data_IF_838334498648
#
_entry.id   IF_838334498648
#
_cell.length_a   1.000
_cell.length_b   1.000
_cell.length_c   1.000
_cell.angle_alpha   90.00
_cell.angle_beta   90.00
_cell.angle_gamma   90.00
#
_symmetry.space_group_name_H-M   'P 1'
#
loop_
_entity.id
_entity.type
_entity.pdbx_description
1 polymer ?
#
# COMPACT_ATOMS: atom_id res chain seq x y z
N UNK A 1 -11.66 -47.13 26.17
CA UNK A 1 -12.69 -46.12 25.98
C UNK A 1 -12.26 -45.07 25.62
N UNK A 2 -12.48 -44.32 24.43
CA UNK A 2 -11.97 -42.99 23.74
C UNK A 2 -12.43 -42.03 24.16
N UNK A 3 -11.98 -41.09 24.32
CA UNK A 3 -12.52 -39.82 24.33
C UNK A 3 -12.09 -38.71 23.28
N UNK A 4 -12.87 -38.95 22.65
CA UNK A 4 -12.92 -37.93 21.39
C UNK A 4 -12.49 -36.65 21.48
N UNK A 5 -11.21 -36.06 20.51
CA UNK A 5 -11.16 -34.52 20.68
C UNK A 5 -11.90 -33.69 19.97
N UNK A 6 -13.11 -32.73 20.32
CA UNK A 6 -13.62 -31.75 19.46
C UNK A 6 -13.03 -30.80 19.32
N UNK A 7 -12.34 -30.66 18.32
CA UNK A 7 -11.72 -29.23 18.05
C UNK A 7 -12.10 -28.61 16.82
N UNK A 8 -13.49 -28.15 17.28
CA UNK A 8 -14.27 -27.46 16.59
C UNK A 8 -15.13 -25.97 17.46
N UNK A 9 -14.17 -25.70 17.97
CA UNK A 9 -14.03 -24.36 18.63
C UNK A 9 -14.71 -23.09 17.48
N UNK A 10 -16.50 -23.22 17.36
CA UNK A 10 -17.15 -21.93 16.17
C UNK A 10 -16.49 -20.44 16.77
N UNK A 11 -15.53 -19.58 17.00
CA UNK A 11 -14.69 -18.48 17.15
C UNK A 11 -15.79 -17.59 16.43
N UNK A 12 -16.58 -17.52 17.34
CA UNK A 12 -17.57 -16.33 17.63
C UNK A 12 -16.75 -14.93 17.42
N UNK A 13 -17.43 -14.35 15.64
CA UNK A 13 -16.55 -12.78 15.93
C UNK A 13 -16.32 -12.33 16.66
N UNK A 14 -15.21 -11.81 16.86
CA UNK A 14 -14.75 -11.47 18.40
C UNK A 14 -15.37 -9.99 18.27
N UNK A 15 -16.26 -9.35 19.64
CA UNK A 15 -16.91 -8.34 19.22
C UNK A 15 -16.58 -6.86 18.70
N UNK A 16 -14.86 -6.35 19.32
CA UNK A 16 -14.29 -5.66 19.13
C UNK A 16 -13.91 -5.58 17.26
N UNK A 17 -13.50 -6.51 16.89
CA UNK A 17 -13.95 -6.74 15.31
C UNK A 17 -14.76 -6.13 14.62
N UNK A 18 -15.96 -6.14 15.07
CA UNK A 18 -17.62 -6.20 14.47
C UNK A 18 -17.53 -4.61 14.13
N UNK A 19 -17.09 -3.48 15.28
CA UNK A 19 -16.98 -2.41 14.47
C UNK A 19 -16.22 -1.48 13.37
N UNK A 20 -14.73 -2.22 13.69
CA UNK A 20 -14.10 -1.80 12.74
C UNK A 20 -14.50 -2.57 11.51
N UNK A 21 -15.29 -3.76 10.95
CA UNK A 21 -15.67 -4.73 9.72
C UNK A 21 -16.78 -3.67 9.64
N UNK A 22 -17.91 -3.40 10.39
CA UNK A 22 -18.90 -2.25 9.48
C UNK A 22 -18.25 -0.67 8.99
N UNK A 23 -17.40 -0.56 9.61
CA UNK A 23 -16.28 1.07 9.33
C UNK A 23 -15.81 0.59 7.99
N UNK A 24 -14.95 -0.14 7.91
CA UNK A 24 -14.79 -0.62 6.28
C UNK A 24 -15.96 -0.90 5.04
N UNK A 25 -16.86 -1.81 5.96
CA UNK A 25 -18.50 -1.64 4.75
C UNK A 25 -18.66 -0.77 4.05
N UNK A 26 -18.95 0.23 4.98
CA UNK A 26 -19.41 1.31 5.04
C UNK A 26 -18.40 2.56 3.92
N UNK A 27 -17.39 2.62 4.23
CA UNK A 27 -16.24 2.77 3.43
C UNK A 27 -16.15 2.24 2.00
N UNK A 28 -16.21 0.61 2.10
CA UNK A 28 -16.07 0.37 0.51
C UNK A 28 -17.88 0.57 -0.05
N UNK A 29 -18.89 0.78 0.59
CA UNK A 29 -20.00 0.78 -0.20
C UNK A 29 -20.27 2.25 -0.88
N UNK A 30 -19.57 3.32 -0.09
CA UNK A 30 -18.90 4.72 -0.42
C UNK A 30 -18.21 5.32 -1.09
N UNK A 31 -17.08 4.01 -1.42
CA UNK A 31 -15.91 4.47 -2.84
C UNK A 31 -16.31 3.91 -4.04
N UNK A 32 -17.25 2.35 -3.81
CA UNK A 32 -17.78 1.33 -4.77
C UNK A 32 -18.21 1.40 -5.16
N UNK A 33 -19.50 2.41 -4.94
CA UNK A 33 -20.70 2.40 -5.31
C UNK A 33 -20.89 2.57 -7.20
N UNK A 34 -20.08 3.34 -7.78
CA UNK A 34 -19.79 3.52 -8.76
C UNK A 34 -18.86 2.21 -9.54
N UNK A 35 -18.43 1.90 -8.88
CA UNK A 35 -17.24 0.66 -9.34
C UNK A 35 -18.05 -0.71 -9.53
N UNK A 36 -19.10 -1.05 -9.71
CA UNK A 36 -19.64 -2.42 -9.85
C UNK A 36 -18.82 -3.44 -10.63
N UNK A 37 -18.29 -2.94 -11.91
CA UNK A 37 -17.63 -4.16 -12.49
C UNK A 37 -16.05 -3.87 -11.72
N UNK A 38 -15.33 -4.67 -11.25
CA UNK A 38 -14.16 -5.20 -10.52
C UNK A 38 -13.19 -4.50 -12.28
N UNK A 39 -13.71 -5.25 -13.33
CA UNK A 39 -12.07 -4.83 -14.71
C UNK A 39 -12.26 -3.85 -14.77
N UNK A 40 -13.09 -3.21 -15.08
CA UNK A 40 -13.21 -1.29 -15.41
C UNK A 40 -12.97 -0.89 -14.35
N UNK A 41 -13.09 -1.00 -13.10
CA UNK A 41 -12.52 -0.01 -11.93
C UNK A 41 -11.08 -0.37 -11.83
N UNK A 42 -10.82 -1.43 -11.75
CA UNK A 42 -9.09 -1.52 -12.26
C UNK A 42 -8.39 -1.02 -13.67
N UNK A 43 -9.05 -1.06 -14.25
CA UNK A 43 -8.49 -0.07 -15.70
C UNK A 43 -8.34 1.25 -15.27
N UNK A 44 -9.49 1.62 -14.96
CA UNK A 44 -9.91 3.10 -14.83
C UNK A 44 -8.47 3.70 -13.64
N UNK A 45 -8.63 3.03 -12.27
CA UNK A 45 -7.40 2.83 -11.75
C UNK A 45 -6.20 2.87 -11.83
N UNK A 46 -5.48 2.16 -12.91
CA UNK A 46 -4.72 1.90 -13.51
C UNK A 46 -4.69 3.28 -14.75
N UNK A 47 -5.50 3.88 -15.37
CA UNK A 47 -5.69 4.80 -15.92
C UNK A 47 -5.88 6.61 -14.59
N UNK A 48 -5.38 6.39 -14.11
CA UNK A 48 -5.27 7.27 -13.00
C UNK A 48 -6.70 7.53 -12.15
N UNK A 49 -7.63 7.30 -12.04
CA UNK A 49 -9.19 7.67 -11.92
C UNK A 49 -8.91 7.36 -10.07
N UNK A 50 -9.22 8.85 -9.36
CA UNK A 50 -9.23 8.55 -8.10
C UNK A 50 -10.19 7.94 -7.40
N UNK A 51 -11.14 8.11 -8.17
CA UNK A 51 -12.70 7.36 -7.17
C UNK A 51 -12.12 5.74 -7.51
N UNK A 52 -11.43 5.39 -8.69
CA UNK A 52 -11.42 3.75 -8.91
C UNK A 52 -10.25 3.58 -8.13
N UNK A 53 -9.52 4.15 -7.58
CA UNK A 53 -8.22 4.00 -6.61
C UNK A 53 -8.58 3.95 -5.30
N UNK A 54 -9.78 4.87 -4.92
CA UNK A 54 -9.86 4.75 -3.78
C UNK A 54 -11.01 3.63 -3.53
N UNK A 55 -11.66 3.04 -4.58
CA UNK A 55 -12.45 1.83 -4.42
C UNK A 55 -11.36 0.75 -4.19
N UNK A 56 -10.13 0.80 -5.00
CA UNK A 56 -9.32 -0.53 -4.99
C UNK A 56 -9.28 -0.42 -3.88
N UNK A 57 -8.31 0.76 -3.10
CA UNK A 57 -8.08 0.79 -1.49
C UNK A 57 -9.37 0.36 -0.09
N UNK A 58 -10.31 0.84 -1.04
CA UNK A 58 -10.93 0.06 0.06
C UNK A 58 -11.42 -1.26 0.38
N UNK A 59 -11.17 -1.94 -1.18
CA UNK A 59 -11.62 -3.13 -1.22
C UNK A 59 -9.93 -4.03 -0.69
N UNK A 60 -9.12 -3.43 -0.80
CA UNK A 60 -7.86 -3.97 0.17
C UNK A 60 -7.98 -4.29 1.50
N UNK A 61 -8.44 -2.26 2.08
CA UNK A 61 -8.28 -3.04 3.42
C UNK A 61 -9.18 -4.02 3.86
N UNK A 62 -10.49 -4.01 3.02
CA UNK A 62 -11.18 -4.64 3.57
C UNK A 62 -10.52 -6.42 3.80
N UNK A 63 -9.99 -6.64 2.73
CA UNK A 63 -9.43 -7.88 2.18
C UNK A 63 -8.24 -8.25 3.43
N UNK A 64 -7.52 -7.26 3.63
CA UNK A 64 -6.70 -7.27 4.82
C UNK A 64 -7.33 -7.84 6.26
N UNK A 65 -8.33 -6.89 6.37
CA UNK A 65 -9.59 -7.22 7.86
C UNK A 65 -9.43 -8.60 7.79
N UNK A 66 -10.21 -8.94 7.10
CA UNK A 66 -10.41 -10.63 7.16
C UNK A 66 -9.49 -11.65 6.92
N UNK A 67 -8.49 -11.03 6.66
CA UNK A 67 -7.26 -12.31 6.47
C UNK A 67 -6.23 -11.79 7.91
N UNK A 68 -6.44 -12.19 9.35
CA UNK A 68 -5.86 -12.18 10.02
C UNK A 68 -4.29 -12.66 9.77
N UNK A 69 -3.25 -11.92 10.21
CA UNK A 69 -1.53 -12.52 9.79
C UNK A 69 -1.36 -12.60 8.13
N UNK A 70 -1.97 -11.44 7.82
CA UNK A 70 -1.97 -11.18 5.99
C UNK A 70 -0.30 -10.53 6.22
N UNK A 71 0.92 -11.58 6.35
CA UNK A 71 2.39 -10.68 5.83
C UNK A 71 2.40 -9.85 5.10
N UNK A 72 2.63 -8.46 5.13
CA UNK A 72 2.99 -7.56 4.12
C UNK A 72 1.26 -6.60 4.19
N UNK A 73 0.76 -6.55 5.03
CA UNK A 73 -0.15 -5.37 5.66
C UNK A 73 0.23 -3.99 5.18
N UNK A 74 1.13 -4.33 5.94
CA UNK A 74 1.47 -2.32 5.71
C UNK A 74 2.34 -1.99 4.49
N UNK A 75 2.85 -3.30 3.75
CA UNK A 75 3.67 -2.79 2.38
C UNK A 75 2.48 -2.81 1.47
N UNK A 76 1.07 -3.60 2.08
CA UNK A 76 -0.20 -3.01 0.49
C UNK A 76 -0.67 -1.64 1.07
N UNK A 77 -0.67 -1.39 1.99
CA UNK A 77 -1.09 -0.16 2.81
C UNK A 77 -0.30 1.37 1.85
N UNK A 78 1.15 0.67 1.95
CA UNK A 78 2.30 1.94 1.72
C UNK A 78 1.97 1.94 -0.24
N UNK A 79 2.06 0.85 -0.38
CA UNK A 79 1.87 0.55 -2.29
C UNK A 79 0.51 1.53 -2.50
N UNK A 80 -0.39 1.31 -2.07
CA UNK A 80 -2.23 1.97 -2.57
C UNK A 80 -1.97 3.52 -2.35
N UNK A 81 -1.54 3.54 -0.87
CA UNK A 81 -1.97 5.08 -0.81
C UNK A 81 -0.52 5.79 -0.99
N UNK A 82 0.48 5.01 -1.79
CA UNK A 82 1.83 6.07 -2.50
C UNK A 82 1.05 6.49 -3.37
N UNK A 83 0.46 5.22 -4.37
CA UNK A 83 -0.31 5.41 -5.65
C UNK A 83 -1.27 6.47 -5.80
N UNK A 84 -2.51 6.39 -4.28
CA UNK A 84 -3.08 7.90 -4.52
C UNK A 84 -2.68 9.24 -4.11
N UNK A 85 -1.50 9.05 -3.25
CA UNK A 85 -0.55 10.27 -3.39
C UNK A 85 -0.68 10.96 -4.75
N UNK A 86 0.34 9.65 -5.43
CA UNK A 86 0.82 10.74 -6.77
C UNK A 86 -0.30 10.90 -7.72
N UNK A 87 -1.38 10.19 -7.66
CA UNK A 87 -2.20 10.49 -8.52
C UNK A 87 -3.40 11.67 -8.23
N UNK A 88 -3.63 11.81 -6.86
CA UNK A 88 -4.40 13.41 -6.34
C UNK A 88 -3.27 14.36 -6.44
N UNK A 89 -2.19 14.18 -6.05
CA UNK A 89 -1.28 15.01 -5.64
C UNK A 89 -1.13 15.48 -4.01
N UNK A 90 -2.12 14.88 -3.23
CA UNK A 90 -2.65 15.07 -2.17
C UNK A 90 -1.60 14.22 -1.16
N UNK A 91 -1.08 14.78 0.02
CA UNK A 91 -0.58 13.74 0.81
C UNK A 91 -1.50 12.93 1.72
N UNK A 92 -0.72 11.65 1.94
CA UNK A 92 -1.61 10.50 2.36
C UNK A 92 -1.03 9.44 3.32
N UNK A 93 -1.14 10.35 4.33
CA UNK A 93 -1.39 9.73 6.17
C UNK A 93 -1.07 8.34 5.62
N UNK A 94 -1.78 7.85 5.19
CA UNK A 94 -1.89 6.01 5.52
C UNK A 94 -0.46 5.55 4.84
N UNK A 95 0.13 6.15 4.01
CA UNK A 95 1.57 5.92 3.22
C UNK A 95 2.28 5.85 4.13
N UNK A 96 2.25 7.39 4.63
CA UNK A 96 3.35 7.91 6.34
C UNK A 96 3.25 7.03 7.52
N UNK A 97 2.19 6.49 7.33
CA UNK A 97 1.86 5.03 8.75
C UNK A 97 2.45 4.11 8.43
N UNK A 98 1.99 3.58 7.08
CA UNK A 98 2.86 2.38 6.81
C UNK A 98 4.61 2.28 6.54
N UNK A 99 4.81 3.51 6.03
CA UNK A 99 6.42 3.65 5.91
C UNK A 99 7.01 3.39 7.23
N UNK A 100 5.93 4.44 8.26
CA UNK A 100 6.86 4.38 9.99
C UNK A 100 7.06 2.76 10.18
N UNK A 101 6.11 1.68 9.67
CA UNK A 101 6.57 0.83 10.02
C UNK A 101 7.14 -0.31 9.61
N UNK A 102 7.86 0.21 8.50
CA UNK A 102 8.60 -0.89 7.49
C UNK A 102 10.04 -0.56 7.53
N UNK A 103 11.22 -1.37 7.42
CA UNK A 103 12.06 -1.15 7.09
C UNK A 103 12.70 -0.13 6.17
N UNK A 104 13.74 0.83 5.87
CA UNK A 104 13.87 1.86 4.94
C UNK A 104 14.40 0.99 3.59
N UNK A 105 15.31 -0.10 3.99
CA UNK A 105 15.02 -0.41 2.26
C UNK A 105 14.02 -1.06 1.91
N UNK A 106 13.00 -1.62 2.76
CA UNK A 106 11.62 -2.29 2.04
C UNK A 106 10.89 -0.87 1.32
N UNK A 107 10.97 0.72 2.41
CA UNK A 107 10.02 1.72 1.61
C UNK A 107 10.72 1.62 0.48
N UNK A 108 11.95 1.86 0.45
CA UNK A 108 12.67 2.38 -0.82
C UNK A 108 12.43 1.51 -1.78
N UNK A 109 12.64 0.44 -1.72
CA UNK A 109 11.87 -1.08 -2.92
C UNK A 109 10.83 -0.95 -3.46
N UNK A 110 9.71 -0.66 -2.80
CA UNK A 110 8.57 -0.53 -2.99
C UNK A 110 8.04 0.66 -3.61
N UNK A 111 8.76 2.12 -3.09
CA UNK A 111 7.79 3.28 -3.66
C UNK A 111 8.77 3.11 -4.88
N UNK A 112 9.97 2.52 -5.26
CA UNK A 112 10.34 3.10 -6.20
C UNK A 112 9.79 2.32 -7.34
N UNK A 113 9.64 0.45 -7.19
CA UNK A 113 8.85 -0.43 -7.80
C UNK A 113 7.93 0.10 -8.44
N UNK A 114 6.62 0.81 -7.53
CA UNK A 114 5.35 1.25 -8.07
C UNK A 114 5.66 2.87 -8.33
N UNK A 115 6.51 3.23 -8.47
CA UNK A 115 6.51 4.49 -9.13
C UNK A 115 7.73 4.11 -10.31
N UNK A 116 8.35 3.22 -10.64
CA UNK A 116 8.41 2.76 -12.02
C UNK A 116 6.96 2.14 -13.12
N UNK A 117 6.28 1.35 -12.39
CA UNK A 117 4.86 0.76 -13.14
C UNK A 117 4.05 2.06 -13.27
N UNK A 118 3.89 3.14 -12.50
CA UNK A 118 3.00 4.11 -12.79
C UNK A 118 3.52 4.76 -13.93
N UNK A 119 5.09 4.67 -14.06
CA UNK A 119 5.96 5.39 -15.57
C UNK A 119 5.49 4.44 -16.64
N UNK A 120 5.70 3.63 -16.31
CA UNK A 120 5.38 2.50 -17.46
C UNK A 120 3.51 2.35 -18.47
N UNK A 121 2.93 2.58 -17.33
CA UNK A 121 1.46 2.46 -17.38
C UNK A 121 0.78 4.07 -18.05
N UNK A 122 1.80 5.27 -17.77
CA UNK A 122 1.10 6.37 -18.60
C UNK A 122 1.86 6.47 -19.68
N UNK A 123 2.17 5.67 -20.58
CA UNK A 123 2.81 6.06 -21.95
C UNK A 123 4.36 6.45 -21.54
N UNK A 124 5.29 6.34 -22.30
CA UNK A 124 6.19 6.78 -22.69
C UNK A 124 6.88 8.12 -23.16
N UNK A 125 6.87 9.22 -22.47
CA UNK A 125 7.59 10.18 -23.07
C UNK A 125 8.96 10.51 -21.98
N UNK A 126 9.24 9.53 -21.07
CA UNK A 126 10.43 9.48 -20.20
C UNK A 126 11.20 8.60 -20.35
N UNK A 127 12.38 8.35 -20.52
CA UNK A 127 13.76 7.79 -20.82
C UNK A 127 13.27 7.17 -19.48
N UNK A 128 13.31 5.74 -19.50
CA UNK A 128 13.22 4.59 -19.27
C UNK A 128 15.22 4.27 -18.64
N UNK A 129 15.42 4.90 -17.03
CA UNK A 129 16.12 5.13 -16.34
C UNK A 129 17.21 3.56 -16.20
N UNK A 130 18.73 3.86 -17.11
CA UNK A 130 19.63 2.70 -16.94
C UNK A 130 19.37 1.54 -15.59
N UNK A 131 20.06 0.45 -15.80
CA UNK A 131 19.62 -0.43 -14.86
C UNK A 131 20.92 0.02 -13.25
N UNK A 132 20.37 0.32 -12.58
CA UNK A 132 21.30 0.44 -11.44
C UNK A 132 20.34 0.65 -9.94
N UNK A 133 20.67 0.43 -9.08
CA UNK A 133 19.58 0.23 -7.54
C UNK A 133 19.55 2.23 -7.23
N UNK A 134 20.58 2.59 -7.54
CA UNK A 134 20.75 4.35 -7.12
C UNK A 134 19.36 5.13 -7.82
N UNK A 135 18.41 4.80 -7.88
CA UNK A 135 17.27 5.61 -8.22
C UNK A 135 17.20 7.34 -7.77
N UNK A 136 16.70 8.29 -8.96
CA UNK A 136 15.95 9.50 -8.12
C UNK A 136 15.09 9.35 -8.11
N UNK A 137 14.63 9.40 -6.55
CA UNK A 137 13.50 9.22 -6.04
C UNK A 137 12.64 10.44 -5.96
N UNK A 138 11.64 11.03 -6.78
CA UNK A 138 10.72 12.05 -6.10
C UNK A 138 10.48 12.40 -4.90
N UNK A 139 10.69 13.68 -4.71
CA UNK A 139 9.87 14.40 -3.22
C UNK A 139 8.90 13.36 -2.58
N UNK A 140 8.18 13.23 -3.08
CA UNK A 140 7.04 11.75 -2.39
C UNK A 140 7.84 10.28 -1.59
N UNK A 141 8.99 10.24 -2.65
CA UNK A 141 9.32 8.85 -2.69
C UNK A 141 10.44 9.00 -1.48
N UNK A 142 10.91 10.47 -1.45
CA UNK A 142 12.31 10.67 -0.42
C UNK A 142 11.61 10.87 0.99
N UNK A 143 10.31 11.42 1.41
CA UNK A 143 9.45 11.71 2.45
C UNK A 143 9.42 10.20 2.63
N UNK A 144 8.46 9.08 2.26
CA UNK A 144 8.46 8.26 2.99
C UNK A 144 9.95 7.07 3.02
N UNK A 145 10.79 7.20 2.15
CA UNK A 145 11.73 6.71 3.27
C UNK A 145 12.24 7.45 4.03
N UNK A 146 12.55 8.82 4.51
CA UNK A 146 12.89 9.45 5.79
C UNK A 146 11.86 8.96 6.49
N UNK A 147 10.82 9.13 6.69
CA UNK A 147 10.15 8.30 7.72
C UNK A 147 9.73 6.80 8.22
N UNK A 148 10.94 6.05 7.48
CA UNK A 148 10.87 4.59 7.47
C UNK A 148 11.68 4.57 8.77
N UNK A 149 11.95 2.85 9.01
CA UNK A 149 12.51 2.35 10.33
C UNK A 149 13.83 2.58 9.48
N UNK A 150 14.83 2.94 10.39
CA UNK A 150 16.16 3.42 9.97
C UNK A 150 16.82 1.34 10.13
N UNK A 151 17.57 1.60 9.29
CA UNK A 151 18.77 0.06 9.11
C UNK A 151 19.17 0.04 9.59
N UNK A 152 20.22 -0.87 10.35
CA UNK A 152 21.43 -0.87 10.71
C UNK A 152 22.74 -1.34 10.03
N UNK A 153 22.13 -1.74 8.90
CA UNK A 153 23.63 -2.23 8.15
C UNK A 153 23.47 -1.45 6.41
N UNK A 154 22.96 -0.34 5.96
CA UNK A 154 22.58 0.40 5.00
C UNK A 154 22.58 1.94 4.82
N UNK A 155 23.94 2.08 4.68
CA UNK A 155 24.20 3.72 4.34
C UNK A 155 25.14 3.53 3.56
N UNK A 156 24.83 2.50 2.05
CA UNK A 156 26.04 3.22 0.96
C UNK A 156 25.11 4.00 -0.13
N UNK A 157 23.71 3.48 -0.18
CA UNK A 157 22.36 4.13 -1.25
C UNK A 157 21.96 5.53 -0.65
N UNK A 158 22.07 5.94 0.81
CA UNK A 158 21.38 7.14 1.18
C UNK A 158 22.38 8.37 0.87
N UNK A 159 23.86 8.76 0.97
CA UNK A 159 24.97 9.52 0.21
C UNK A 159 24.58 9.75 -1.39
N UNK A 160 23.99 8.70 -1.94
CA UNK A 160 23.86 8.88 -3.43
C UNK A 160 22.60 9.72 -3.38
N UNK A 161 21.52 9.72 -2.58
CA UNK A 161 20.14 10.40 -2.92
C UNK A 161 20.01 11.66 -2.33
N UNK A 162 21.51 12.46 -1.27
CA UNK A 162 21.36 13.47 -0.75
C UNK A 162 20.58 13.71 0.02
N UNK A 163 20.28 12.61 1.06
CA UNK A 163 19.44 12.25 2.44
C UNK A 163 20.82 12.45 3.68
N UNK A 164 21.00 13.67 4.12
CA UNK A 164 21.63 13.80 5.36
C UNK A 164 20.88 12.94 6.22
N UNK A 165 21.30 12.52 7.86
CA UNK A 165 20.85 12.27 8.46
C UNK A 165 20.13 13.52 9.69
#
# INVERSE_FOLDING_TARGET
>A
MGLAVSACGDHAPDPERTPDIQAVANRLDAACSDWTDRTGMMDAALAGDLGATNCEIAREERHLLLSPGFDGADRARLRSSYRRWQISGERDERALAAARSLPRDTVAGEVAYHGHLLRTASGPAERLLPDGPCWELNDIQLELVRVAIPDDDTAPCLEGWGIEE
#
